data_IF_303792975480
#
_entry.id   IF_303792975480
#
_cell.length_a   1.000
_cell.length_b   1.000
_cell.length_c   1.000
_cell.angle_alpha   90.00
_cell.angle_beta   90.00
_cell.angle_gamma   90.00
#
_symmetry.space_group_name_H-M   'P 1'
#
loop_
_entity.id
_entity.type
_entity.pdbx_description
1 polymer ?
#
# COMPACT_ATOMS: atom_id res chain seq x y z
N UNK A 1 -4.10 -17.33 18.65
CA UNK A 1 -2.63 -17.04 19.24
C UNK A 1 -1.46 -18.34 18.67
N UNK A 2 -1.39 -18.76 19.63
CA UNK A 2 -0.62 -20.22 19.40
C UNK A 2 -0.53 -20.70 17.64
N UNK A 3 -1.03 -20.73 16.94
CA UNK A 3 -1.62 -21.30 15.69
C UNK A 3 -0.83 -20.02 14.60
N UNK A 4 -1.14 -18.91 15.04
CA UNK A 4 -0.68 -17.76 13.75
C UNK A 4 0.95 -17.93 14.33
N UNK A 5 1.90 -17.98 15.79
CA UNK A 5 2.57 -18.18 16.37
C UNK A 5 3.69 -19.29 15.20
N UNK A 6 3.01 -20.60 15.54
CA UNK A 6 3.21 -21.51 14.72
C UNK A 6 3.66 -21.60 13.50
N UNK A 7 2.77 -21.19 12.42
CA UNK A 7 2.78 -20.62 10.96
C UNK A 7 4.14 -19.68 10.91
N UNK A 8 3.95 -18.54 11.55
CA UNK A 8 5.11 -17.20 11.65
C UNK A 8 6.44 -18.24 11.80
N UNK A 9 6.46 -18.87 12.43
CA UNK A 9 7.97 -19.32 12.43
C UNK A 9 7.95 -20.71 11.79
N UNK A 10 7.14 -21.50 11.43
CA UNK A 10 7.23 -22.21 10.42
C UNK A 10 7.75 -21.84 9.03
N UNK A 11 7.55 -20.50 8.54
CA UNK A 11 7.79 -19.60 7.53
C UNK A 11 8.88 -19.17 7.45
N UNK A 12 9.73 -19.10 8.69
CA UNK A 12 10.64 -18.27 9.16
C UNK A 12 10.46 -16.53 9.04
N UNK A 13 9.23 -15.92 8.70
CA UNK A 13 8.52 -15.03 8.90
C UNK A 13 8.99 -13.85 9.92
N UNK A 14 10.46 -13.37 9.80
CA UNK A 14 11.20 -12.83 10.55
C UNK A 14 11.84 -11.75 9.91
N UNK A 15 11.02 -10.68 8.83
CA UNK A 15 11.67 -9.88 7.92
C UNK A 15 12.20 -8.48 8.87
N UNK A 16 14.16 -8.59 8.01
CA UNK A 16 14.70 -7.41 8.50
C UNK A 16 14.79 -6.59 7.35
N UNK A 17 14.03 -5.56 6.94
CA UNK A 17 14.22 -4.70 5.74
C UNK A 17 15.72 -3.81 6.21
N UNK A 18 16.36 -3.54 5.06
CA UNK A 18 17.68 -2.92 4.76
C UNK A 18 17.59 -1.11 5.34
N UNK A 19 15.85 -1.26 4.96
CA UNK A 19 16.00 0.43 5.35
C UNK A 19 14.52 0.94 5.49
N UNK A 20 14.11 1.94 6.24
CA UNK A 20 13.15 2.00 6.73
C UNK A 20 12.09 3.09 5.85
N UNK A 21 11.59 2.33 4.38
CA UNK A 21 10.75 3.01 3.53
C UNK A 21 9.33 2.10 3.28
N UNK A 22 9.26 1.32 4.44
CA UNK A 22 7.80 0.11 4.52
C UNK A 22 6.34 0.78 4.09
N UNK A 23 6.41 1.89 4.61
CA UNK A 23 5.15 3.34 4.85
C UNK A 23 5.37 4.37 4.43
N UNK A 24 4.36 5.02 3.36
CA UNK A 24 4.91 6.68 3.96
C UNK A 24 5.16 7.52 5.22
N UNK A 25 4.24 6.93 6.54
CA UNK A 25 5.07 7.81 7.69
C UNK A 25 6.14 7.62 7.90
N UNK A 26 7.08 6.38 7.41
CA UNK A 26 9.16 6.44 7.45
C UNK A 26 9.54 6.59 6.64
N UNK A 27 9.00 6.36 5.42
CA UNK A 27 9.49 6.62 4.31
C UNK A 27 10.24 8.00 4.14
N UNK A 28 11.72 8.48 3.80
CA UNK A 28 11.98 9.35 3.46
C UNK A 28 11.45 10.33 2.43
N UNK A 29 11.26 12.04 2.66
CA UNK A 29 10.48 12.56 1.85
C UNK A 29 10.35 12.66 0.58
N UNK A 30 11.70 12.70 -0.12
CA UNK A 30 12.17 12.44 -1.20
C UNK A 30 11.89 11.38 -2.44
N UNK A 31 11.72 9.99 -1.93
CA UNK A 31 11.55 8.90 -1.86
C UNK A 31 9.54 8.81 -2.19
N UNK A 32 9.02 8.94 -0.97
CA UNK A 32 7.73 9.31 -0.92
C UNK A 32 7.26 10.43 -2.25
N UNK A 33 7.94 11.53 -2.31
CA UNK A 33 7.43 12.21 -3.64
C UNK A 33 7.94 11.34 -5.14
N UNK A 34 8.53 10.69 -5.12
CA UNK A 34 8.77 10.16 -6.01
C UNK A 34 7.79 9.02 -6.76
N UNK A 35 7.50 7.99 -5.84
CA UNK A 35 6.33 7.31 -5.38
C UNK A 35 4.76 8.04 -5.81
N UNK A 36 4.61 9.25 -5.18
CA UNK A 36 3.48 10.04 -5.52
C UNK A 36 3.15 10.55 -6.79
N UNK A 37 4.26 11.36 -7.51
CA UNK A 37 4.12 11.55 -8.45
C UNK A 37 4.32 10.67 -9.91
N UNK A 38 4.87 9.14 -9.53
CA UNK A 38 4.64 8.25 -10.49
C UNK A 38 2.71 7.37 -10.71
N UNK A 39 2.51 7.44 -9.42
CA UNK A 39 0.81 6.65 -9.06
C UNK A 39 0.10 8.16 -8.87
N UNK A 40 0.30 9.11 -9.43
CA UNK A 40 -0.77 10.54 -9.40
C UNK A 40 -1.60 10.45 -10.47
N UNK A 41 -1.64 9.47 -11.49
CA UNK A 41 -2.87 9.39 -11.98
C UNK A 41 -3.54 7.86 -11.95
N UNK A 42 -2.77 7.03 -11.61
CA UNK A 42 -3.77 5.72 -11.29
C UNK A 42 -3.97 5.69 -9.93
N UNK A 43 -3.52 6.75 -9.55
CA UNK A 43 -4.65 7.15 -7.72
C UNK A 43 -5.66 7.96 -8.12
N UNK A 44 -5.75 8.91 -9.02
CA UNK A 44 -6.92 9.89 -9.32
C UNK A 44 -7.74 8.89 -10.53
N UNK A 45 -7.59 8.10 -11.06
CA UNK A 45 -8.45 7.04 -11.42
C UNK A 45 -8.69 6.34 -11.31
N UNK A 46 -8.83 5.83 -9.80
CA UNK A 46 -9.29 4.88 -8.70
C UNK A 46 -10.23 5.64 -7.93
N UNK A 47 -9.91 6.80 -7.71
CA UNK A 47 -10.73 7.67 -6.89
C UNK A 47 -11.86 8.21 -7.89
N UNK A 48 -11.49 8.60 -8.98
CA UNK A 48 -13.07 8.96 -9.91
C UNK A 48 -13.93 7.65 -9.54
N UNK A 49 -13.47 6.50 -10.09
CA UNK A 49 -14.15 5.32 -10.12
C UNK A 49 -14.73 5.25 -8.64
N UNK A 50 -14.22 5.14 -7.62
CA UNK A 50 -14.99 5.00 -6.12
C UNK A 50 -16.22 6.29 -6.45
N UNK A 51 -15.51 7.27 -6.88
CA UNK A 51 -17.10 8.53 -7.14
C UNK A 51 -18.23 8.40 -7.93
N UNK A 52 -17.95 7.10 -9.12
CA UNK A 52 -19.00 6.92 -9.70
C UNK A 52 -19.52 6.00 -9.08
N UNK A 53 -19.10 4.87 -8.69
CA UNK A 53 -19.72 3.75 -7.92
C UNK A 53 -20.77 4.55 -6.54
N UNK A 54 -20.42 5.42 -5.99
CA UNK A 54 -20.60 6.00 -4.71
C UNK A 54 -21.58 7.01 -5.47
N UNK A 55 -21.43 7.09 -6.85
CA UNK A 55 -23.03 8.22 -7.33
C UNK A 55 -23.91 7.52 -7.83
N UNK A 56 -24.13 6.31 -7.77
CA UNK A 56 -24.65 4.93 -8.42
C UNK A 56 -24.08 4.39 -9.86
N UNK A 57 -23.08 5.37 -10.39
CA UNK A 57 -23.00 5.63 -11.78
C UNK A 57 -22.14 3.86 -12.26
N UNK A 58 -22.73 3.02 -12.92
CA UNK A 58 -21.50 2.00 -13.47
C UNK A 58 -20.51 2.11 -14.17
N UNK A 59 -19.33 1.43 -13.67
CA UNK A 59 -17.67 1.90 -14.29
C UNK A 59 -18.16 1.49 -15.76
N UNK A 60 -17.43 2.43 -16.50
CA UNK A 60 -17.63 2.10 -17.94
C UNK A 60 -16.56 1.27 -18.62
#
# INVERSE_FOLDING_TARGET
RQAAETIQLRMEYNPAPPFDAGSPETAPAEVLAVMEDRFRLARQQRMDLVRQIRAGRPPR
#
